data_IF_451919538284
#
_entry.id   IF_451919538284
#
_cell.length_a   1.000
_cell.length_b   1.000
_cell.length_c   1.000
_cell.angle_alpha   90.00
_cell.angle_beta   90.00
_cell.angle_gamma   90.00
#
_symmetry.space_group_name_H-M   'P 1'
#
loop_
_entity.id
_entity.type
_entity.pdbx_description
1 polymer ?
#
# COMPACT_ATOMS: atom_id res chain seq x y z
N UNK A 1 -7.39 -5.35 -23.37
CA UNK A 1 -6.57 -6.08 -21.69
C UNK A 1 -6.12 -4.73 -21.65
N UNK A 2 -6.23 -5.03 -20.14
CA UNK A 2 -5.35 -4.41 -19.20
C UNK A 2 -3.97 -4.62 -19.01
N UNK A 3 -3.23 -3.95 -19.23
CA UNK A 3 -1.13 -4.18 -19.04
C UNK A 3 -1.02 -3.91 -17.67
N UNK A 4 0.13 -4.66 -17.10
CA UNK A 4 0.44 -4.34 -15.39
C UNK A 4 1.61 -3.20 -16.05
N UNK A 5 1.21 -2.29 -15.16
CA UNK A 5 1.74 -0.66 -15.25
C UNK A 5 3.08 -0.68 -14.17
N UNK A 6 4.28 -0.32 -14.41
CA UNK A 6 5.46 -0.11 -13.41
C UNK A 6 5.91 1.60 -13.55
N UNK A 7 6.68 2.40 -12.99
CA UNK A 7 7.39 3.33 -12.82
C UNK A 7 8.02 3.47 -14.68
N UNK A 8 7.93 4.63 -14.49
CA UNK A 8 8.88 4.68 -15.69
C UNK A 8 10.62 5.36 -15.64
N UNK A 9 10.33 5.91 -14.36
CA UNK A 9 12.00 6.12 -13.93
C UNK A 9 12.04 5.94 -12.20
N UNK A 10 13.11 5.83 -11.72
CA UNK A 10 13.33 5.97 -10.42
C UNK A 10 12.76 7.37 -9.81
N UNK A 11 12.08 7.60 -8.30
CA UNK A 11 11.98 8.65 -7.66
C UNK A 11 12.11 8.14 -5.77
N UNK A 12 12.61 9.61 -5.64
CA UNK A 12 13.14 8.91 -4.01
C UNK A 12 12.43 10.14 -2.79
N UNK A 13 12.18 9.81 -1.73
CA UNK A 13 11.90 11.04 -1.24
C UNK A 13 13.04 10.35 0.40
N UNK A 14 12.95 11.46 1.30
CA UNK A 14 13.51 11.11 2.76
C UNK A 14 12.25 11.71 3.50
N UNK A 15 12.37 10.75 4.74
CA UNK A 15 10.96 11.38 6.05
C UNK A 15 11.58 10.43 6.85
N UNK A 16 10.42 11.00 8.18
CA UNK A 16 10.72 10.57 9.36
C UNK A 16 10.02 9.32 9.35
N UNK A 17 10.01 8.37 10.32
CA UNK A 17 9.54 6.71 10.54
C UNK A 17 8.15 7.27 11.80
N UNK A 18 6.76 6.90 11.42
CA UNK A 18 5.99 7.52 12.59
C UNK A 18 6.30 6.94 14.41
N UNK A 19 6.30 5.91 14.15
CA UNK A 19 6.93 5.05 15.19
C UNK A 19 8.46 5.11 16.08
N UNK A 20 9.32 4.85 14.74
CA UNK A 20 9.92 4.95 15.36
C UNK A 20 11.20 5.99 15.31
N UNK A 21 10.34 7.22 15.15
CA UNK A 21 11.46 8.70 15.15
C UNK A 21 12.46 8.81 14.23
N UNK A 22 12.59 7.70 13.37
CA UNK A 22 14.26 7.39 12.68
C UNK A 22 14.12 8.29 11.25
N UNK A 23 15.20 8.85 10.77
CA UNK A 23 15.11 9.21 9.05
C UNK A 23 15.10 8.10 8.13
N UNK A 24 14.64 7.90 7.57
CA UNK A 24 14.34 7.35 6.01
C UNK A 24 14.63 7.85 5.14
N UNK A 25 15.31 7.18 4.15
CA UNK A 25 15.23 7.11 2.59
C UNK A 25 14.87 6.34 1.63
N UNK A 26 13.57 6.84 1.47
CA UNK A 26 12.38 5.69 0.56
C UNK A 26 13.03 5.71 -1.18
N UNK A 27 13.43 4.92 -1.76
CA UNK A 27 13.63 5.32 -3.32
C UNK A 27 12.17 3.93 -3.83
N UNK A 28 11.29 4.02 -4.74
CA UNK A 28 10.79 3.57 -5.65
C UNK A 28 11.45 3.43 -7.10
N UNK A 29 11.51 1.98 -7.45
CA UNK A 29 12.20 1.91 -8.41
C UNK A 29 11.10 1.02 -9.38
N UNK A 30 11.38 1.11 -10.85
CA UNK A 30 10.72 0.33 -11.82
C UNK A 30 11.08 -1.51 -11.55
N UNK A 31 10.28 -2.17 -12.02
CA UNK A 31 10.26 -3.58 -11.85
C UNK A 31 9.85 -4.15 -13.11
N UNK A 32 9.98 -5.19 -13.25
CA UNK A 32 9.80 -6.18 -14.66
C UNK A 32 8.64 -6.18 -14.40
N UNK A 33 7.56 -7.10 -15.15
CA UNK A 33 6.23 -7.29 -15.30
C UNK A 33 5.92 -8.69 -14.09
N UNK A 34 5.18 -9.10 -14.02
CA UNK A 34 5.27 -10.52 -12.72
C UNK A 34 5.83 -10.16 -11.56
N UNK A 35 6.64 -9.02 -11.25
CA UNK A 35 7.55 -8.78 -9.63
C UNK A 35 6.88 -8.40 -8.70
N UNK A 36 5.30 -7.74 -9.16
CA UNK A 36 4.77 -7.22 -7.55
C UNK A 36 5.37 -6.15 -6.80
N UNK A 37 4.79 -5.65 -6.20
CA UNK A 37 5.46 -4.62 -5.19
C UNK A 37 6.45 -5.78 -4.00
N UNK A 38 7.58 -5.15 -4.04
CA UNK A 38 8.62 -5.69 -3.40
C UNK A 38 9.06 -4.46 -2.20
N UNK A 39 9.22 -4.59 -0.72
CA UNK A 39 10.06 -3.85 -0.18
C UNK A 39 11.64 -4.60 -0.10
N UNK A 40 12.28 -3.48 -0.30
CA UNK A 40 13.73 -3.68 -0.31
C UNK A 40 14.89 -3.24 1.16
N UNK A 41 15.35 -4.15 2.21
CA UNK A 41 15.85 -3.21 3.19
C UNK A 41 17.30 -3.25 2.24
N UNK A 42 17.98 -2.09 1.80
CA UNK A 42 19.17 -1.86 1.36
C UNK A 42 20.32 -1.35 2.75
N UNK A 43 19.86 -1.59 3.90
CA UNK A 43 20.50 -1.88 5.44
C UNK A 43 21.03 -2.64 4.87
N UNK A 44 20.12 -4.00 5.46
CA UNK A 44 20.04 -5.25 5.33
C UNK A 44 20.87 -5.93 3.64
N UNK A 45 21.88 -5.62 3.10
CA UNK A 45 22.29 -6.14 2.47
C UNK A 45 21.46 -6.45 1.16
N UNK A 46 20.00 -5.83 0.64
CA UNK A 46 19.08 -5.81 -0.07
C UNK A 46 17.80 -7.09 -0.05
N UNK A 47 18.03 -7.52 1.07
CA UNK A 47 16.79 -8.60 1.45
C UNK A 47 15.53 -7.30 0.57
N UNK A 48 14.71 -9.01 0.00
CA UNK A 48 13.62 -8.67 -0.25
C UNK A 48 12.46 -8.94 0.13
N UNK A 49 11.35 -8.37 0.78
CA UNK A 49 10.27 -8.43 1.24
C UNK A 49 8.66 -8.40 0.73
N UNK A 50 8.35 -9.58 -0.22
CA UNK A 50 6.97 -9.27 -1.06
C UNK A 50 6.07 -9.01 -0.29
N UNK A 51 4.94 -7.58 -0.72
CA UNK A 51 4.24 -6.86 -0.32
C UNK A 51 2.52 -8.50 -0.81
N UNK A 52 2.90 -9.23 0.59
CA UNK A 52 1.64 -10.70 0.21
C UNK A 52 1.60 -10.74 1.94
N UNK A 53 0.27 -11.20 1.93
CA UNK A 53 -0.34 -11.41 3.61
C UNK A 53 0.55 -12.73 3.90
N UNK A 54 0.95 -13.62 2.92
CA UNK A 54 1.99 -14.37 3.75
C UNK A 54 3.33 -14.02 4.43
N UNK A 55 3.56 -12.96 4.47
CA UNK A 55 4.33 -11.86 5.05
C UNK A 55 3.81 -10.81 5.84
N UNK A 56 3.24 -10.76 6.42
CA UNK A 56 2.23 -10.40 7.76
C UNK A 56 2.99 -10.46 9.03
N UNK A 57 3.76 -9.56 9.11
CA UNK A 57 4.04 -9.91 10.75
C UNK A 57 3.86 -9.06 11.75
N UNK A 58 3.25 -7.69 11.55
CA UNK A 58 2.66 -7.10 12.42
C UNK A 58 1.30 -6.42 11.93
N UNK A 59 0.26 -6.08 13.00
CA UNK A 59 -0.56 -5.10 12.94
C UNK A 59 -1.48 -4.79 14.09
N UNK A 60 -0.34 -4.28 15.16
CA UNK A 60 -0.42 -3.06 16.35
C UNK A 60 0.02 -1.95 15.44
N UNK A 61 -1.24 -1.24 15.77
CA UNK A 61 -1.70 0.27 15.40
C UNK A 61 -0.97 0.97 13.66
N UNK A 62 -0.02 -0.69 12.98
CA UNK A 62 0.42 -0.06 11.44
C UNK A 62 0.41 -1.62 11.12
N UNK A 63 -0.04 -1.66 9.97
CA UNK A 63 0.91 -3.31 8.55
C UNK A 63 2.21 -3.19 8.34
N UNK A 64 2.62 -4.42 9.35
CA UNK A 64 4.13 -4.60 8.92
C UNK A 64 4.31 -5.97 8.08
N UNK A 65 5.30 -6.25 7.68
CA UNK A 65 5.47 -6.98 6.85
C UNK A 65 6.81 -7.63 7.44
N UNK A 66 7.05 -9.28 6.94
CA UNK A 66 8.45 -9.67 8.08
C UNK A 66 8.18 -10.60 6.98
N UNK A 67 10.01 -11.06 6.75
CA UNK A 67 10.62 -12.05 6.25
C UNK A 67 11.83 -12.55 6.32
N UNK A 68 12.27 -13.21 6.84
CA UNK A 68 13.38 -14.03 7.14
C UNK A 68 14.05 -13.24 8.48
N UNK A 69 14.99 -12.51 8.54
CA UNK A 69 15.62 -11.47 9.65
C UNK A 69 15.25 -9.59 9.19
N UNK A 70 14.70 -9.71 8.32
CA UNK A 70 13.84 -8.37 7.54
C UNK A 70 12.35 -8.01 7.95
N UNK A 71 12.49 -7.09 8.37
CA UNK A 71 10.97 -6.04 8.35
C UNK A 71 10.76 -5.15 7.61
N UNK A 72 9.54 -4.60 7.31
CA UNK A 72 8.96 -3.18 6.99
C UNK A 72 7.29 -2.74 7.57
N UNK A 73 7.40 -1.35 8.28
CA UNK A 73 6.40 -1.30 9.05
C UNK A 73 5.80 -0.22 8.24
N UNK A 74 4.50 -0.25 8.96
CA UNK A 74 3.78 1.09 8.54
C UNK A 74 3.27 1.60 6.71
N UNK A 75 3.18 -0.10 6.24
CA UNK A 75 3.34 -0.29 4.63
C UNK A 75 2.04 0.30 3.97
N UNK A 76 1.06 0.90 4.44
CA UNK A 76 -0.34 1.12 4.32
C UNK A 76 -0.53 2.31 3.87
N UNK A 77 -0.21 3.44 3.70
CA UNK A 77 -0.55 4.24 3.40
C UNK A 77 0.36 4.82 1.86
N UNK A 78 1.24 3.93 1.51
CA UNK A 78 2.60 3.66 0.64
C UNK A 78 1.65 3.10 -0.53
N UNK A 79 1.38 1.52 0.08
CA UNK A 79 0.15 0.88 -0.71
C UNK A 79 -0.93 1.05 -1.09
N UNK A 80 -1.69 1.97 -0.42
CA UNK A 80 -2.57 2.52 -0.79
C UNK A 80 -2.82 3.45 -1.90
N UNK A 81 -1.64 4.34 -2.08
CA UNK A 81 -1.04 5.70 -3.72
C UNK A 81 -0.76 4.26 -4.57
N UNK A 82 -0.07 3.08 -4.31
CA UNK A 82 0.33 2.39 -5.28
C UNK A 82 -0.51 1.48 -6.60
N UNK A 83 -1.35 1.48 -4.99
CA UNK A 83 -2.95 0.59 -5.90
C UNK A 83 -3.66 1.41 -6.50
N UNK A 84 -4.04 2.68 -5.96
CA UNK A 84 -4.95 3.69 -6.38
C UNK A 84 -4.48 4.15 -7.91
N UNK A 85 -3.25 4.75 -8.23
CA UNK A 85 -2.58 5.09 -9.63
C UNK A 85 -2.41 3.22 -10.01
N UNK A 86 -2.58 2.38 -9.74
CA UNK A 86 -2.73 0.84 -10.55
C UNK A 86 -1.21 0.72 -10.96
N UNK A 87 -0.32 1.24 -9.88
CA UNK A 87 1.16 0.41 -9.94
C UNK A 87 1.07 -1.05 -9.74
N UNK A 88 1.47 -2.03 -10.57
CA UNK A 88 1.80 -3.25 -10.37
C UNK A 88 2.95 -3.65 -9.91
N UNK A 89 3.84 -2.98 -10.43
CA UNK A 89 5.37 -3.58 -10.17
C UNK A 89 6.42 -2.60 -9.82
N UNK A 90 6.90 -2.79 -8.47
CA UNK A 90 7.92 -1.36 -8.38
C UNK A 90 8.53 -2.28 -7.56
N UNK A 91 10.03 -1.99 -7.26
CA UNK A 91 10.95 -2.16 -5.65
C UNK A 91 10.65 -0.86 -5.02
N UNK A 92 10.55 -0.73 -3.62
CA UNK A 92 10.03 -0.27 -2.80
C UNK A 92 11.52 -0.16 -1.71
N UNK A 93 12.53 0.72 -2.39
CA UNK A 93 14.00 0.72 -1.41
C UNK A 93 13.80 1.45 0.27
N UNK A 94 14.14 0.86 0.82
CA UNK A 94 14.33 1.15 2.27
C UNK A 94 15.48 0.71 2.95
N UNK A 95 16.05 2.13 3.38
CA UNK A 95 17.40 2.25 4.45
C UNK A 95 16.55 2.21 6.25
N UNK A 96 15.70 1.76 6.11
CA UNK A 96 15.35 1.80 8.25
C UNK A 96 13.92 0.74 7.81
N UNK A 97 13.08 -0.23 8.85
CA UNK A 97 12.40 -1.45 8.86
C UNK A 97 11.19 -0.37 8.85
N UNK A 98 11.21 1.22 8.43
CA UNK A 98 9.63 1.87 8.47
C UNK A 98 9.67 2.60 7.50
N UNK A 99 8.21 2.89 6.90
CA UNK A 99 8.00 3.50 5.91
C UNK A 99 7.94 5.41 5.96
N UNK A 100 8.44 6.08 5.52
CA UNK A 100 8.01 7.22 6.10
C UNK A 100 6.93 8.03 6.37
N UNK A 101 6.15 8.50 7.22
CA UNK A 101 5.19 9.08 7.76
C UNK A 101 4.76 10.38 6.49
N UNK A 102 5.66 10.91 6.27
CA UNK A 102 5.23 11.93 5.18
C UNK A 102 4.39 13.43 6.13
N UNK A 103 3.41 13.39 5.20
CA UNK A 103 2.17 13.96 5.93
C UNK A 103 1.29 13.80 6.73
N UNK A 104 1.19 12.63 6.98
CA UNK A 104 0.52 11.45 7.46
C UNK A 104 -0.74 10.90 6.65
N UNK A 105 -0.93 11.05 5.44
CA UNK A 105 -1.46 10.35 4.15
C UNK A 105 -0.39 10.43 3.06
N UNK A 106 -1.83 9.84 2.00
CA UNK A 106 -1.34 8.96 1.06
C UNK A 106 -0.71 10.03 -0.60
N UNK A 107 -1.32 11.31 0.09
CA UNK A 107 -0.97 12.63 -1.00
C UNK A 107 0.56 12.30 -1.34
N UNK A 108 1.61 12.55 -0.70
CA UNK A 108 3.11 12.71 -0.99
C UNK A 108 3.42 11.59 -1.90
N UNK A 109 2.91 10.31 -1.58
CA UNK A 109 3.29 9.59 -2.28
C UNK A 109 2.83 9.69 -4.00
N UNK A 110 1.24 9.91 -3.79
CA UNK A 110 1.14 10.03 -5.14
C UNK A 110 1.63 11.15 -6.06
N UNK A 111 2.14 12.41 -5.11
CA UNK A 111 2.92 12.92 -5.85
C UNK A 111 4.26 12.57 -6.73
N UNK A 112 4.71 11.80 -5.62
CA UNK A 112 6.14 11.35 -5.99
C UNK A 112 5.90 10.37 -7.28
N UNK A 113 4.56 9.55 -7.27
CA UNK A 113 4.74 8.78 -8.53
C UNK A 113 3.84 9.14 -9.25
N UNK A 114 3.31 10.32 -9.68
CA UNK A 114 3.09 11.01 -10.58
C UNK A 114 3.87 11.93 -11.30
N UNK A 115 4.67 12.44 -10.34
CA UNK A 115 6.68 12.57 -10.97
C UNK A 115 7.57 11.68 -11.72
N UNK A 116 7.23 10.33 -10.96
CA UNK A 116 7.68 9.69 -11.82
C UNK A 116 6.86 8.88 -13.31
N UNK A 117 6.35 9.11 -13.29
CA UNK A 117 5.09 9.14 -14.13
C UNK A 117 4.90 6.91 -14.41
N UNK A 118 3.99 6.70 -14.99
CA UNK A 118 3.71 5.28 -15.50
C UNK A 118 4.18 4.64 -16.92
N UNK A 119 4.70 3.68 -16.91
CA UNK A 119 5.23 2.63 -17.74
C UNK A 119 4.08 1.61 -18.35
N UNK A 120 3.74 1.18 -19.10
CA UNK A 120 2.42 -0.21 -19.66
C UNK A 120 4.13 -1.11 -20.08
N UNK A 121 3.73 -2.29 -19.38
CA UNK A 121 4.25 -3.25 -19.58
C UNK A 121 3.57 -4.69 -20.18
N UNK A 122 4.28 -5.01 -21.33
CA UNK A 122 4.01 -5.94 -22.54
C UNK A 122 3.45 -7.51 -21.57
N UNK A 123 2.28 -7.46 -20.56
CA UNK A 123 2.24 -8.45 -19.35
C UNK A 123 0.72 -7.61 -19.40
N UNK A 124 -0.29 -9.47 -19.19
CA UNK A 124 -1.79 -8.82 -18.90
C UNK A 124 -2.02 -8.39 -16.98
N UNK A 125 -2.94 -7.29 -16.95
CA UNK A 125 -3.05 -7.38 -15.65
C UNK A 125 -4.44 -8.09 -15.11
N UNK A 126 -3.70 -8.69 -14.11
CA UNK A 126 -4.56 -9.83 -12.65
C UNK A 126 -5.18 -9.18 -11.79
N UNK A 127 -6.52 -9.45 -12.07
CA UNK A 127 -7.84 -8.69 -10.86
C UNK A 127 -8.09 -10.35 -10.34
N UNK A 128 -8.47 -9.84 -8.62
CA UNK A 128 -9.57 -10.36 -7.68
C UNK A 128 -10.57 -10.24 -7.97
N UNK A 129 -11.68 -11.45 -8.23
CA UNK A 129 -12.94 -11.18 -8.48
C UNK A 129 -13.51 -11.74 -7.37
N UNK A 130 -14.14 -10.84 -6.51
CA UNK A 130 -15.14 -11.11 -5.55
C UNK A 130 -16.90 -12.08 -6.46
N UNK A 131 -17.02 -13.50 -5.93
CA UNK A 131 -17.79 -14.10 -7.12
C UNK A 131 -18.97 -14.51 -5.65
N UNK A 132 -18.51 -13.89 -4.18
CA UNK A 132 -19.41 -14.68 -3.71
C UNK A 132 -19.14 -13.72 -2.20
N UNK A 133 -20.07 -13.52 -1.82
CA UNK A 133 -19.85 -12.51 -0.26
C UNK A 133 -19.02 -13.55 0.52
N UNK A 134 -18.47 -12.67 1.58
CA UNK A 134 -17.38 -13.14 2.54
C UNK A 134 -17.41 -12.10 3.59
N UNK A 135 -17.45 -12.40 4.67
CA UNK A 135 -17.58 -11.21 5.95
C UNK A 135 -17.27 -11.96 6.93
N UNK A 136 -16.70 -11.28 7.72
CA UNK A 136 -15.96 -11.73 9.22
C UNK A 136 -16.52 -10.30 10.52
N UNK A 137 -16.79 -10.79 11.04
CA UNK A 137 -16.77 -10.43 12.57
C UNK A 137 -16.25 -10.70 13.45
N UNK A 138 -16.18 -9.59 14.73
CA UNK A 138 -15.16 -9.87 15.75
C UNK A 138 -15.45 -8.90 17.01
N UNK A 139 -16.22 -9.00 17.85
CA UNK A 139 -16.92 -7.94 18.59
C UNK A 139 -17.63 -7.16 18.02
N UNK A 140 -17.05 -6.08 18.06
CA UNK A 140 -18.06 -4.25 17.55
C UNK A 140 -17.49 -4.55 16.14
N UNK A 141 -16.36 -4.85 16.04
CA UNK A 141 -16.27 -4.94 14.44
C UNK A 141 -16.17 -5.82 13.16
N UNK A 142 -16.67 -5.52 11.84
CA UNK A 142 -16.66 -5.95 10.86
C UNK A 142 -16.21 -5.48 9.48
N UNK A 143 -15.35 -6.89 8.96
CA UNK A 143 -15.41 -6.67 7.47
C UNK A 143 -15.90 -7.45 6.63
N UNK A 144 -16.33 -7.24 5.66
CA UNK A 144 -17.14 -7.66 4.39
C UNK A 144 -16.86 -7.00 2.88
N UNK A 145 -16.58 -8.33 1.61
CA UNK A 145 -16.50 -8.15 0.61
C UNK A 145 -17.73 -8.76 0.06
N UNK A 146 -18.10 -8.04 -1.16
CA UNK A 146 -19.42 -8.28 -2.12
C UNK A 146 -18.96 -8.57 -3.20
N UNK A 147 -19.57 -9.19 -4.17
CA UNK A 147 -19.79 -9.15 -5.52
C UNK A 147 -19.96 -7.76 -6.35
N UNK A 148 -19.30 -7.01 -7.15
CA UNK A 148 -19.28 -5.88 -7.81
C UNK A 148 -18.96 -5.85 -8.87
N UNK A 149 -19.41 -4.66 -9.96
CA UNK A 149 -18.44 -4.75 -11.30
C UNK A 149 -17.25 -3.31 -10.94
N UNK A 150 -17.64 -2.97 -9.99
CA UNK A 150 -16.61 -1.65 -9.54
C UNK A 150 -16.41 -1.85 -7.98
N UNK A 151 -14.79 -1.17 -8.02
CA UNK A 151 -13.93 -1.22 -6.30
C UNK A 151 -14.92 -0.47 -6.14
N UNK A 152 -15.24 -0.71 -4.76
CA UNK A 152 -16.03 0.31 -4.05
C UNK A 152 -16.06 -0.06 -2.39
N UNK A 153 -15.48 1.10 -1.67
CA UNK A 153 -14.99 0.70 -0.26
C UNK A 153 -16.08 1.90 0.58
N UNK A 154 -17.13 0.91 1.53
CA UNK A 154 -17.63 1.59 2.46
C UNK A 154 -16.78 1.38 4.07
N UNK A 155 -16.49 2.16 4.35
CA UNK A 155 -16.14 2.64 6.06
C UNK A 155 -16.49 3.58 7.03
N UNK A 156 -17.00 2.92 8.27
CA UNK A 156 -17.52 3.39 8.95
C UNK A 156 -16.88 3.13 10.23
N UNK A 157 -16.91 4.47 11.12
CA UNK A 157 -16.00 4.78 12.10
C UNK A 157 -17.13 4.93 13.10
N UNK A 158 -16.51 4.50 14.68
CA UNK A 158 -17.75 4.78 15.82
C UNK A 158 -17.11 5.19 17.20
N UNK A 159 -16.71 6.54 16.98
CA UNK A 159 -15.83 6.44 18.38
C UNK A 159 -16.67 7.39 19.49
N UNK A 160 -16.42 7.10 20.67
CA UNK A 160 -17.70 7.65 21.78
C UNK A 160 -16.45 9.30 22.43
N UNK A 161 -16.51 9.89 20.97
CA UNK A 161 -15.77 11.36 21.13
C UNK A 161 -16.85 12.47 20.21
N UNK A 162 -17.70 13.33 21.28
CA UNK A 162 -18.43 14.73 20.18
C UNK A 162 -17.77 15.16 19.17
N UNK A 163 -16.76 15.14 19.11
CA UNK A 163 -16.32 15.37 17.56
C UNK A 163 -16.32 14.62 16.26
N UNK A 164 -16.36 13.25 17.11
CA UNK A 164 -16.11 12.02 16.19
C UNK A 164 -17.30 11.66 15.55
N UNK A 165 -17.95 10.81 16.91
CA UNK A 165 -19.29 9.73 16.57
C UNK A 165 -19.03 9.15 16.00
N UNK A 166 -20.23 8.44 15.48
CA UNK A 166 -20.42 7.70 14.17
C UNK A 166 -20.63 8.57 13.21
N UNK A 167 -19.70 7.53 12.19
CA UNK A 167 -19.69 8.51 10.89
C UNK A 167 -19.09 7.16 9.71
N UNK A 168 -20.06 7.31 8.40
CA UNK A 168 -19.87 6.53 7.12
C UNK A 168 -19.73 7.12 5.95
N UNK A 169 -18.59 6.34 5.41
CA UNK A 169 -18.33 6.69 4.18
C UNK A 169 -18.89 5.92 3.14
N UNK A 170 -18.93 6.21 1.68
CA UNK A 170 -18.90 5.04 0.57
C UNK A 170 -18.41 6.12 -0.49
N UNK A 171 -17.18 5.38 -1.51
CA UNK A 171 -16.27 5.87 -2.39
C UNK A 171 -16.14 4.65 -3.48
N UNK A 172 -16.96 4.78 -4.63
CA UNK A 172 -16.08 3.88 -5.62
C UNK A 172 -14.15 4.67 -6.05
N UNK A 173 -13.68 3.31 -6.25
CA UNK A 173 -12.12 3.97 -6.11
C UNK A 173 -11.84 3.97 -7.19
N UNK A 174 -11.59 5.08 -8.33
CA UNK A 174 -11.20 5.38 -9.24
C UNK A 174 -9.96 6.32 -9.08
N UNK A 175 -9.20 6.59 -10.25
CA UNK A 175 -7.70 6.74 -10.71
C UNK A 175 -8.32 8.95 -10.10
N UNK A 176 -9.14 9.11 -10.20
CA UNK A 176 -9.46 10.46 -9.97
C UNK A 176 -9.87 10.94 -8.40
N UNK A 177 -9.91 9.88 -7.99
CA UNK A 177 -10.83 9.28 -6.54
C UNK A 177 -10.03 10.03 -5.47
#
# INVERSE_FOLDING_TARGET
MDAQRTLKRPVSCAGIGLHSGKKVTLSLKPAPADHGIRFRRSDLGGLEIPAVVSHLGGIQYATGLSLRDGSVETVEHLLGALVSLGVDNVTVELNHPEVPIMDGSAAPFIYLIHEAGLKRLAAPKRFLKVVRPIALSRGDKRIALYPSDHFKVTYSISFDHPMLRHQTRTMQITEES
#
